data_IF_630920918635
#
_entry.id   IF_630920918635
#
_cell.length_a   1.000
_cell.length_b   1.000
_cell.length_c   1.000
_cell.angle_alpha   90.00
_cell.angle_beta   90.00
_cell.angle_gamma   90.00
#
_symmetry.space_group_name_H-M   'P 1'
#
loop_
_entity.id
_entity.type
_entity.pdbx_description
1 polymer ?
#
# COMPACT_ATOMS: atom_id res chain seq x y z
N UNK A 1 -19.16 -18.92 -22.03
CA UNK A 1 -19.64 -17.99 -22.11
C UNK A 1 -18.67 -17.16 -20.73
N UNK A 2 -17.77 -16.34 -20.85
CA UNK A 2 -17.52 -15.48 -19.72
C UNK A 2 -17.73 -15.21 -19.21
N UNK A 3 -17.36 -15.18 -17.68
CA UNK A 3 -17.99 -14.38 -16.69
C UNK A 3 -18.39 -13.19 -16.54
N UNK A 4 -17.46 -12.18 -17.54
CA UNK A 4 -17.47 -10.97 -18.08
C UNK A 4 -18.59 -10.55 -19.42
N UNK A 5 -19.27 -11.60 -19.47
CA UNK A 5 -19.84 -11.70 -20.95
C UNK A 5 -21.39 -10.47 -20.53
N UNK A 6 -21.33 -10.59 -19.63
CA UNK A 6 -22.94 -10.02 -18.69
C UNK A 6 -22.46 -8.95 -17.60
N UNK A 7 -21.06 -7.92 -17.69
CA UNK A 7 -20.67 -7.46 -16.27
C UNK A 7 -21.23 -5.59 -16.45
N UNK A 8 -22.16 -5.73 -15.73
CA UNK A 8 -22.35 -4.06 -15.38
C UNK A 8 -20.96 -3.13 -15.09
N UNK A 9 -21.27 -2.20 -14.86
CA UNK A 9 -20.07 -1.24 -14.11
C UNK A 9 -19.75 -1.84 -12.65
N UNK A 10 -18.62 -1.60 -12.67
CA UNK A 10 -18.20 -1.99 -10.86
C UNK A 10 -18.12 -0.38 -10.16
N UNK A 11 -19.05 -0.92 -9.18
CA UNK A 11 -18.96 0.33 -8.37
C UNK A 11 -17.63 0.39 -7.42
N UNK A 12 -17.19 1.98 -7.35
CA UNK A 12 -16.09 1.99 -6.12
C UNK A 12 -16.29 1.82 -4.86
N UNK A 13 -15.43 1.01 -3.84
CA UNK A 13 -15.54 1.28 -2.71
C UNK A 13 -15.77 2.48 -1.89
N UNK A 14 -15.59 2.67 -0.63
CA UNK A 14 -15.09 3.87 0.28
C UNK A 14 -13.79 4.05 0.00
N UNK A 15 -13.09 2.71 -0.08
CA UNK A 15 -11.43 2.52 0.26
C UNK A 15 -11.00 3.08 -1.21
N UNK A 16 -11.51 2.36 -2.31
CA UNK A 16 -11.14 3.10 -3.12
C UNK A 16 -11.51 4.80 -3.87
N UNK A 17 -12.27 4.72 -3.15
CA UNK A 17 -12.89 6.63 -3.47
C UNK A 17 -12.11 7.54 -2.58
N UNK A 18 -11.42 6.57 -1.20
CA UNK A 18 -10.01 7.55 -0.60
C UNK A 18 -8.71 7.54 -1.16
N UNK A 19 -8.74 6.50 -2.01
CA UNK A 19 -7.37 6.03 -2.87
C UNK A 19 -7.34 6.94 -4.11
N UNK A 20 -9.01 6.89 -4.25
CA UNK A 20 -8.72 7.80 -6.00
C UNK A 20 -9.30 9.22 -5.61
N UNK A 21 -9.66 10.01 -4.16
CA UNK A 21 -9.10 11.22 -3.96
C UNK A 21 -7.42 11.70 -3.27
N UNK A 22 -6.63 10.55 -2.95
CA UNK A 22 -5.35 10.66 -3.22
C UNK A 22 -4.95 10.65 -4.30
N UNK A 23 -4.98 9.94 -5.92
CA UNK A 23 -4.21 10.22 -6.29
C UNK A 23 -5.01 11.57 -7.37
N UNK A 24 -5.97 12.21 -7.28
CA UNK A 24 -6.26 13.69 -7.28
C UNK A 24 -5.71 14.64 -6.84
N UNK A 25 -4.90 14.55 -5.54
CA UNK A 25 -4.38 15.64 -4.43
C UNK A 25 -2.74 15.09 -5.07
N UNK A 26 -2.16 14.43 -5.65
CA UNK A 26 -0.97 13.71 -5.75
C UNK A 26 -0.47 13.93 -7.54
N UNK A 27 -2.00 13.88 -8.36
CA UNK A 27 -1.60 14.89 -9.19
C UNK A 27 -1.39 16.61 -9.56
N UNK A 28 -2.20 16.97 -8.29
CA UNK A 28 -2.47 18.36 -8.01
C UNK A 28 -0.77 18.78 -7.35
N UNK A 29 -0.61 17.86 -6.50
CA UNK A 29 0.47 18.91 -5.92
C UNK A 29 2.15 18.88 -6.38
N UNK A 30 1.90 17.16 -6.77
CA UNK A 30 3.35 16.76 -7.43
C UNK A 30 3.83 16.80 -8.86
N UNK A 31 2.40 16.38 -9.45
CA UNK A 31 2.17 16.45 -11.13
C UNK A 31 2.37 14.65 -11.18
N UNK A 32 2.30 13.86 -10.28
CA UNK A 32 1.97 12.46 -10.58
C UNK A 32 1.17 11.50 -10.40
N UNK A 33 0.91 10.65 -10.71
CA UNK A 33 -0.36 9.49 -9.82
C UNK A 33 -0.04 9.05 -9.11
N UNK A 34 -1.02 8.78 -7.87
CA UNK A 34 -0.84 7.80 -6.52
C UNK A 34 -0.78 6.48 -7.13
N UNK A 35 0.32 6.19 -7.30
CA UNK A 35 0.94 4.81 -7.64
C UNK A 35 1.54 3.83 -6.88
N UNK A 36 1.06 2.61 -6.76
CA UNK A 36 1.96 1.57 -5.88
C UNK A 36 2.74 0.44 -6.97
N UNK A 37 3.94 0.06 -6.18
CA UNK A 37 4.66 -0.98 -7.12
C UNK A 37 5.15 -2.01 -6.22
N UNK A 38 4.77 -3.45 -6.95
CA UNK A 38 5.25 -4.33 -5.98
C UNK A 38 6.88 -4.84 -6.73
N UNK A 39 8.20 -5.16 -6.53
CA UNK A 39 8.96 -5.66 -6.86
C UNK A 39 9.81 -6.93 -6.49
N UNK A 40 9.61 -7.51 -7.86
CA UNK A 40 10.68 -8.81 -8.11
C UNK A 40 11.49 -8.64 -7.97
N UNK A 41 12.45 -9.02 -7.73
CA UNK A 41 14.14 -9.37 -7.90
C UNK A 41 13.75 -10.96 -8.23
N UNK A 42 14.12 -11.54 -10.04
CA UNK A 42 14.40 -12.59 -10.77
C UNK A 42 16.06 -13.45 -10.66
N UNK A 43 16.09 -14.34 -10.45
CA UNK A 43 17.35 -15.00 -11.10
C UNK A 43 17.08 -15.67 -12.93
N UNK A 44 18.07 -15.78 -13.30
CA UNK A 44 18.22 -16.04 -14.44
C UNK A 44 17.00 -16.95 -14.79
N UNK A 45 16.43 -16.88 -15.98
CA UNK A 45 15.74 -18.17 -16.75
C UNK A 45 14.30 -17.38 -17.04
N UNK A 46 14.12 -15.92 -16.84
CA UNK A 46 12.64 -15.39 -16.77
C UNK A 46 11.82 -15.09 -18.04
N UNK A 47 11.17 -16.19 -18.28
CA UNK A 47 10.23 -16.26 -19.85
C UNK A 47 9.38 -15.18 -20.18
N UNK A 48 10.37 -13.99 -20.85
CA UNK A 48 9.46 -12.83 -21.09
C UNK A 48 8.41 -12.51 -21.78
N UNK A 49 8.63 -13.44 -23.22
CA UNK A 49 7.78 -13.87 -24.35
C UNK A 49 6.11 -13.77 -23.79
N UNK A 50 6.21 -15.68 -22.79
CA UNK A 50 5.54 -15.85 -22.10
C UNK A 50 4.75 -15.26 -21.01
N UNK A 51 5.76 -14.40 -20.69
CA UNK A 51 4.60 -13.32 -19.67
C UNK A 51 4.01 -12.66 -20.41
N UNK A 52 4.69 -11.63 -21.78
CA UNK A 52 3.95 -10.99 -22.07
C UNK A 52 2.55 -11.55 -23.01
N UNK A 53 2.72 -12.59 -23.47
CA UNK A 53 1.69 -13.59 -24.34
C UNK A 53 0.43 -13.64 -22.99
N UNK A 54 0.68 -14.09 -21.94
CA UNK A 54 -0.36 -14.62 -20.89
C UNK A 54 -0.49 -13.11 -20.49
N UNK A 55 -0.30 -12.57 -20.71
CA UNK A 55 -0.69 -10.66 -19.95
C UNK A 55 -1.35 -10.56 -20.74
N UNK A 56 -1.49 -10.26 -22.04
CA UNK A 56 -2.13 -9.88 -23.07
C UNK A 56 -3.17 -10.53 -23.35
N UNK A 57 -3.65 -11.87 -22.88
CA UNK A 57 -4.77 -12.92 -22.81
C UNK A 57 -5.42 -12.55 -21.57
N UNK A 58 -5.16 -12.42 -20.86
CA UNK A 58 -5.47 -12.22 -19.05
C UNK A 58 -6.08 -10.85 -19.16
N UNK A 59 -5.46 -9.59 -19.89
CA UNK A 59 -6.02 -8.60 -20.12
C UNK A 59 -7.68 -8.80 -21.57
N UNK A 60 -6.96 -9.41 -22.19
CA UNK A 60 -8.41 -9.61 -23.26
C UNK A 60 -9.43 -10.54 -22.54
N UNK A 61 -9.14 -11.30 -21.44
CA UNK A 61 -10.27 -11.71 -20.75
C UNK A 61 -11.13 -10.94 -19.32
N UNK A 62 -10.14 -9.73 -19.31
CA UNK A 62 -10.46 -9.17 -17.98
C UNK A 62 -10.94 -8.01 -18.13
N UNK A 63 -12.04 -7.19 -18.57
CA UNK A 63 -11.94 -5.79 -18.56
C UNK A 63 -11.70 -5.06 -17.58
N UNK A 64 -12.07 -5.40 -16.38
CA UNK A 64 -11.41 -4.56 -15.09
C UNK A 64 -10.04 -3.95 -15.00
N UNK A 65 -8.70 -4.74 -16.13
CA UNK A 65 -7.99 -4.24 -16.13
C UNK A 65 -7.37 -3.33 -16.58
N UNK A 66 -8.30 -3.13 -17.77
CA UNK A 66 -8.41 -1.68 -18.63
C UNK A 66 -9.68 -0.74 -18.62
N UNK A 67 -10.57 -0.64 -17.24
CA UNK A 67 -11.84 0.00 -17.32
C UNK A 67 -11.54 1.46 -16.85
N UNK A 68 -12.09 2.22 -17.77
CA UNK A 68 -12.02 3.14 -17.48
C UNK A 68 -12.73 3.68 -16.13
N UNK A 69 -12.11 4.39 -14.64
CA UNK A 69 -12.79 4.96 -13.84
C UNK A 69 -13.57 6.32 -13.96
N UNK A 70 -14.70 6.44 -13.86
CA UNK A 70 -15.62 7.48 -14.03
C UNK A 70 -16.85 7.57 -13.09
N UNK A 71 -17.25 8.93 -12.76
CA UNK A 71 -18.42 8.80 -12.04
C UNK A 71 -19.82 9.29 -13.35
N UNK A 72 -20.61 8.53 -12.95
CA UNK A 72 -21.95 8.75 -13.51
C UNK A 72 -23.03 9.97 -13.24
N UNK A 73 -23.00 10.68 -14.86
CA UNK A 73 -23.71 11.47 -14.90
C UNK A 73 -23.11 12.84 -13.32
N UNK A 74 -21.64 12.64 -13.32
CA UNK A 74 -20.96 13.57 -12.04
C UNK A 74 -21.62 13.70 -10.79
N UNK A 75 -22.46 12.67 -10.62
CA UNK A 75 -23.45 12.89 -9.38
C UNK A 75 -22.97 11.77 -8.43
N UNK A 76 -23.03 10.38 -9.18
CA UNK A 76 -23.35 9.06 -8.67
C UNK A 76 -21.85 8.96 -8.55
N UNK A 77 -21.65 7.56 -7.13
CA UNK A 77 -20.48 7.26 -7.13
C UNK A 77 -19.68 6.69 -7.95
N UNK A 78 -18.44 6.73 -8.13
CA UNK A 78 -17.52 6.34 -9.23
C UNK A 78 -17.40 4.76 -9.23
N UNK A 79 -17.14 4.59 -10.75
CA UNK A 79 -17.25 3.13 -10.82
C UNK A 79 -15.95 2.86 -12.07
N UNK A 80 -15.80 1.48 -11.78
CA UNK A 80 -14.76 0.75 -13.02
C UNK A 80 -15.93 0.73 -13.87
N UNK A 81 -15.83 1.14 -15.22
CA UNK A 81 -17.05 1.27 -16.59
C UNK A 81 -16.35 0.01 -17.34
N UNK A 82 -16.50 -1.21 -16.97
CA UNK A 82 -16.17 -2.35 -17.95
C UNK A 82 -16.66 -2.84 -19.25
N UNK A 83 -17.65 -2.03 -19.34
CA UNK A 83 -18.42 -1.61 -20.54
C UNK A 83 -17.80 -1.02 -21.76
N UNK A 84 -16.86 -0.12 -21.19
CA UNK A 84 -15.90 0.98 -21.77
C UNK A 84 -14.39 0.21 -21.82
N UNK A 85 -14.25 -0.67 -21.32
CA UNK A 85 -12.70 -0.69 -20.94
C UNK A 85 -12.01 -0.96 -23.24
N UNK A 86 -10.88 -0.56 -22.90
CA UNK A 86 -10.50 0.29 -24.54
C UNK A 86 -9.08 -1.15 -24.42
N UNK A 87 -9.07 -1.72 -25.22
CA UNK A 87 -8.11 -2.19 -26.03
C UNK A 87 -6.43 -1.47 -25.69
N UNK A 88 -6.82 -0.53 -26.16
CA UNK A 88 -4.96 0.44 -26.47
C UNK A 88 -4.85 0.73 -24.36
N UNK A 89 -5.74 0.86 -23.88
CA UNK A 89 -5.55 0.59 -22.20
C UNK A 89 -5.16 -0.58 -21.58
N UNK A 90 -4.67 -1.41 -22.13
CA UNK A 90 -4.19 -2.70 -21.96
C UNK A 90 -2.84 -2.57 -21.18
N UNK A 91 -2.87 -3.43 -20.18
CA UNK A 91 -1.15 -3.13 -19.39
C UNK A 91 -0.18 -3.32 -20.38
N UNK A 92 0.91 -2.10 -20.11
CA UNK A 92 1.87 -1.66 -21.20
C UNK A 92 3.53 -2.62 -20.46
N UNK A 93 3.82 -3.15 -20.83
CA UNK A 93 5.23 -3.85 -20.86
C UNK A 93 6.36 -2.82 -21.49
N UNK A 94 7.08 -2.01 -20.47
CA UNK A 94 8.86 -1.38 -20.65
C UNK A 94 9.78 -2.51 -20.52
N UNK A 95 10.35 -2.87 -21.55
CA UNK A 95 11.45 -3.92 -21.65
C UNK A 95 12.73 -2.95 -21.52
N UNK A 96 13.82 -3.01 -20.71
CA UNK A 96 15.50 -2.61 -20.58
C UNK A 96 16.63 -3.14 -20.36
N UNK A 97 17.57 -2.99 -21.67
CA UNK A 97 18.30 -4.30 -20.80
C UNK A 97 19.78 -3.26 -20.00
N UNK A 98 20.61 -4.00 -19.10
CA UNK A 98 21.15 -3.72 -18.60
C UNK A 98 22.68 -4.15 -18.49
N UNK A 99 24.14 -3.71 -17.97
CA UNK A 99 25.08 -4.54 -18.25
C UNK A 99 25.06 -5.51 -16.92
N UNK A 100 24.56 -4.95 -15.96
CA UNK A 100 24.78 -5.40 -14.65
C UNK A 100 23.96 -4.61 -13.75
N UNK A 101 23.47 -5.57 -12.75
CA UNK A 101 22.35 -5.68 -11.57
C UNK A 101 23.24 -4.96 -10.52
N UNK A 102 22.46 -3.77 -9.94
CA UNK A 102 22.66 -2.51 -8.57
C UNK A 102 21.71 -3.75 -7.57
N UNK A 103 22.60 -2.82 -6.20
CA UNK A 103 21.79 -3.47 -5.05
C UNK A 103 20.86 -2.07 -4.76
N UNK A 104 20.67 -0.92 -5.79
CA UNK A 104 19.44 -0.57 -6.09
C UNK A 104 18.74 -0.30 -6.77
N UNK A 105 17.95 -0.05 -6.77
CA UNK A 105 16.64 -0.21 -7.35
C UNK A 105 16.75 0.38 -8.69
N UNK A 106 16.29 -0.14 -10.16
CA UNK A 106 16.47 0.49 -11.34
C UNK A 106 16.04 2.19 -11.11
N UNK A 107 16.63 2.88 -11.82
CA UNK A 107 15.81 4.52 -12.23
C UNK A 107 14.63 4.43 -12.64
N UNK A 108 14.29 3.37 -14.04
CA UNK A 108 13.18 3.14 -14.49
C UNK A 108 11.95 2.89 -13.72
N UNK A 109 11.95 2.40 -13.13
CA UNK A 109 10.89 2.20 -12.01
C UNK A 109 10.81 3.62 -10.65
N UNK A 110 11.59 4.22 -10.62
CA UNK A 110 11.19 5.59 -9.77
C UNK A 110 10.60 6.82 -10.73
N UNK A 111 11.34 6.30 -12.73
CA UNK A 111 10.43 7.12 -13.23
C UNK A 111 8.90 6.64 -13.15
N UNK A 112 8.66 5.21 -13.27
CA UNK A 112 7.17 4.59 -13.61
C UNK A 112 6.57 5.43 -12.09
N UNK A 113 7.11 5.39 -11.03
CA UNK A 113 5.89 5.64 -9.64
C UNK A 113 5.82 7.47 -9.71
N UNK A 114 6.93 7.97 -10.38
CA UNK A 114 7.04 9.83 -10.47
C UNK A 114 6.20 9.78 -11.87
N UNK A 115 5.59 9.18 -12.55
CA UNK A 115 4.70 8.99 -13.84
C UNK A 115 3.02 9.51 -13.43
N UNK A 116 2.29 9.55 -14.72
CA UNK A 116 1.11 9.82 -14.69
C UNK A 116 0.60 8.00 -15.43
N UNK A 117 -0.98 7.96 -14.79
CA UNK A 117 -1.87 7.06 -14.93
C UNK A 117 -3.32 7.40 -15.38
N UNK A 118 -3.56 7.56 -16.45
CA UNK A 118 -4.81 8.00 -16.91
C UNK A 118 -5.83 7.22 -16.59
N UNK A 119 -6.46 7.24 -15.27
CA UNK A 119 -7.84 6.66 -14.68
C UNK A 119 -8.82 6.53 -15.81
N UNK A 120 -9.33 7.65 -16.43
CA UNK A 120 -10.45 8.04 -17.07
C UNK A 120 -10.20 7.41 -18.56
N UNK A 121 -8.97 6.89 -19.18
CA UNK A 121 -8.69 6.17 -20.31
C UNK A 121 -8.75 4.26 -19.46
N UNK A 122 -8.70 4.26 -18.52
CA UNK A 122 -8.32 3.12 -18.04
C UNK A 122 -6.86 2.29 -18.00
N UNK A 123 -5.78 3.55 -17.85
CA UNK A 123 -5.00 2.62 -17.19
C UNK A 123 -4.47 2.58 -16.02
N UNK A 124 -4.34 1.33 -15.60
CA UNK A 124 -4.41 1.08 -14.60
C UNK A 124 -3.02 0.58 -13.72
N UNK A 125 -2.52 -0.43 -14.84
CA UNK A 125 -1.59 -1.55 -14.47
C UNK A 125 -0.42 -1.51 -15.74
N UNK A 126 0.75 -1.07 -15.35
CA UNK A 126 1.75 -1.61 -16.17
C UNK A 126 3.00 -2.14 -15.68
N UNK A 127 3.85 -2.71 -16.52
CA UNK A 127 5.19 -3.02 -15.88
C UNK A 127 6.50 -2.92 -16.57
N UNK A 128 7.35 -2.61 -15.58
CA UNK A 128 8.84 -2.45 -15.97
C UNK A 128 9.67 -3.87 -15.85
N UNK A 129 10.52 -4.23 -16.61
CA UNK A 129 11.51 -5.50 -16.69
C UNK A 129 12.64 -4.62 -17.49
N UNK A 130 13.58 -4.99 -16.38
CA UNK A 130 14.90 -4.71 -16.63
C UNK A 130 15.80 -6.22 -16.36
N UNK A 131 16.45 -6.93 -17.76
CA UNK A 131 17.34 -8.04 -17.94
C UNK A 131 18.85 -7.67 -17.97
N UNK A 132 19.28 -8.06 -17.04
CA UNK A 132 20.71 -7.70 -16.78
C UNK A 132 21.94 -8.96 -17.47
N UNK A 133 22.63 -8.39 -18.17
CA UNK A 133 23.94 -9.46 -18.73
C UNK A 133 22.57 -10.23 -19.78
N UNK A 134 22.48 -10.06 -21.00
CA UNK A 134 21.24 -11.05 -21.44
C UNK A 134 21.00 -11.64 -20.77
N UNK A 135 20.46 -11.89 -19.21
CA UNK A 135 19.85 -12.59 -18.61
C UNK A 135 20.74 -13.44 -17.67
N UNK A 136 21.63 -13.52 -18.03
CA UNK A 136 22.80 -14.33 -16.95
C UNK A 136 22.58 -13.97 -15.48
N UNK A 137 22.76 -12.74 -15.11
CA UNK A 137 22.34 -11.87 -13.66
C UNK A 137 21.22 -11.87 -13.24
N UNK A 138 20.11 -12.09 -14.56
CA UNK A 138 18.36 -12.14 -13.80
C UNK A 138 18.20 -11.16 -14.27
N UNK A 139 16.90 -11.03 -13.88
CA UNK A 139 15.64 -9.78 -14.43
C UNK A 139 15.13 -9.09 -12.74
N UNK A 140 14.65 -8.01 -12.89
CA UNK A 140 14.21 -7.17 -12.37
C UNK A 140 12.92 -6.64 -12.93
N UNK A 141 11.70 -7.16 -12.03
CA UNK A 141 9.91 -6.65 -12.67
C UNK A 141 9.67 -5.84 -11.60
N UNK A 142 8.92 -4.67 -12.21
CA UNK A 142 8.36 -4.02 -11.02
C UNK A 142 6.47 -4.09 -12.26
N UNK A 143 5.70 -4.29 -11.00
CA UNK A 143 4.38 -4.19 -11.56
C UNK A 143 3.99 -2.73 -10.51
N UNK A 144 3.18 -2.12 -11.36
CA UNK A 144 3.15 -0.69 -10.63
C UNK A 144 1.60 -0.78 -11.37
N UNK A 145 1.20 -0.10 -10.27
CA UNK A 145 -0.73 0.13 -10.69
C UNK A 145 -1.05 1.77 -9.94
N UNK A 146 -2.49 1.79 -10.43
CA UNK A 146 -3.09 2.83 -9.87
C UNK A 146 -3.37 2.56 -8.51
N UNK A 147 -3.54 2.90 -7.63
CA UNK A 147 -3.64 2.00 -5.97
C UNK A 147 -5.28 1.39 -5.58
N UNK A 148 -5.70 2.46 -6.44
CA UNK A 148 -7.35 1.59 -6.36
C UNK A 148 -7.70 0.24 -7.07
N UNK A 149 -6.98 -0.34 -7.97
CA UNK A 149 -7.26 -1.05 -8.70
C UNK A 149 -6.76 -2.70 -7.62
N UNK A 150 -5.81 -2.20 -6.85
CA UNK A 150 -5.33 -3.50 -5.67
C UNK A 150 -4.79 -2.73 -4.65
N UNK A 151 -4.67 -3.34 -3.71
CA UNK A 151 -4.21 -3.14 -2.19
C UNK A 151 -2.65 -4.46 -2.42
N UNK A 152 -2.04 -4.33 -0.73
CA UNK A 152 -0.63 -4.79 -1.15
C UNK A 152 -0.97 -6.49 -1.31
N UNK A 153 -1.71 -6.89 -0.58
CA UNK A 153 -2.38 -8.62 -0.39
C UNK A 153 -2.79 -8.84 -2.03
N UNK A 154 -3.49 -7.56 -2.74
CA UNK A 154 -4.51 -8.09 -3.90
C UNK A 154 -3.69 -8.28 -5.21
N UNK A 155 -2.37 -7.06 -4.97
CA UNK A 155 -1.40 -7.15 -6.34
C UNK A 155 -0.66 -8.50 -5.79
N UNK A 156 -0.44 -9.08 -4.63
CA UNK A 156 0.60 -10.63 -4.64
C UNK A 156 -0.55 -11.96 -5.22
N UNK A 157 -1.68 -11.77 -5.00
CA UNK A 157 -2.65 -12.65 -5.44
C UNK A 157 -2.80 -12.35 -6.67
N UNK A 158 -2.60 -11.23 -7.69
CA UNK A 158 -2.53 -11.22 -8.79
C UNK A 158 -1.45 -11.69 -9.25
N UNK A 159 0.11 -11.36 -8.86
CA UNK A 159 1.27 -12.46 -8.97
C UNK A 159 0.91 -13.76 -8.69
N UNK A 160 0.56 -14.38 -8.22
CA UNK A 160 0.32 -15.72 -7.68
C UNK A 160 -0.33 -16.35 -8.59
N UNK A 161 -1.42 -15.84 -9.17
CA UNK A 161 -2.65 -16.27 -10.02
C UNK A 161 -2.20 -16.40 -11.41
N UNK A 162 -1.49 -14.75 -11.84
CA UNK A 162 0.00 -15.27 -12.83
C UNK A 162 0.37 -16.15 -13.52
N UNK A 163 1.01 -16.53 -11.80
CA UNK A 163 2.23 -17.43 -12.09
C UNK A 163 1.42 -18.83 -12.26
N UNK A 164 -0.04 -19.34 -11.12
CA UNK A 164 -0.68 -20.29 -11.35
C UNK A 164 -0.91 -20.60 -12.59
N UNK A 165 -1.25 -19.23 -13.82
CA UNK A 165 -1.63 -19.60 -14.95
C UNK A 165 -0.55 -20.29 -16.00
N UNK A 166 0.83 -19.19 -15.54
CA UNK A 166 1.56 -20.08 -16.63
C UNK A 166 2.12 -21.35 -16.26
N UNK A 167 1.66 -21.92 -14.91
CA UNK A 167 2.23 -23.32 -14.64
C UNK A 167 1.11 -24.17 -15.29
N UNK A 168 -0.31 -23.70 -16.20
CA UNK A 168 -1.46 -24.67 -16.35
C UNK A 168 -2.23 -24.67 -15.02
N UNK A 169 -2.35 -23.94 -13.95
CA UNK A 169 -3.06 -24.34 -13.17
C UNK A 169 -4.83 -23.91 -12.87
N UNK A 170 -4.79 -22.67 -13.65
CA UNK A 170 -5.74 -21.65 -13.66
C UNK A 170 -5.76 -21.11 -15.00
N UNK A 171 -7.11 -20.30 -15.72
CA UNK A 171 -6.88 -19.85 -16.99
C UNK A 171 -6.99 -18.66 -16.99
N UNK A 172 -6.43 -17.19 -18.36
CA UNK A 172 -6.84 -16.22 -18.10
C UNK A 172 -8.32 -15.79 -17.81
N UNK A 173 -9.39 -16.79 -17.66
CA UNK A 173 -10.42 -16.18 -18.07
C UNK A 173 -11.26 -16.41 -16.51
N UNK A 174 -10.48 -17.44 -15.36
CA UNK A 174 -10.85 -17.39 -14.08
C UNK A 174 -11.10 -16.43 -13.55
N UNK A 175 -10.52 -15.38 -13.65
CA UNK A 175 -10.19 -14.32 -13.04
C UNK A 175 -11.60 -13.91 -12.65
N UNK A 176 -12.08 -14.06 -11.70
CA UNK A 176 -13.47 -13.29 -11.99
C UNK A 176 -13.62 -12.20 -11.32
N UNK A 177 -14.42 -10.91 -11.46
CA UNK A 177 -14.59 -9.12 -10.93
C UNK A 177 -15.15 -9.39 -9.41
N UNK A 178 -15.19 -10.43 -9.05
CA UNK A 178 -16.10 -10.51 -7.66
C UNK A 178 -15.84 -12.19 -7.32
N UNK A 179 -14.11 -13.23 -7.48
CA UNK A 179 -13.73 -14.30 -6.42
C UNK A 179 -13.65 -13.38 -5.31
N UNK A 180 -14.49 -14.14 -4.43
CA UNK A 180 -14.71 -13.41 -3.08
C UNK A 180 -16.06 -13.20 -2.48
N UNK A 181 -16.57 -13.09 -3.84
CA UNK A 181 -18.42 -12.62 -3.15
C UNK A 181 -19.11 -13.87 -3.52
N UNK A 182 -18.56 -15.01 -3.54
CA UNK A 182 -19.55 -15.64 -3.40
C UNK A 182 -20.71 -15.61 -2.08
N UNK A 183 -21.72 -14.65 -2.58
CA UNK A 183 -22.62 -14.55 -1.53
C UNK A 183 -23.65 -13.69 -2.01
N UNK A 184 -24.68 -13.77 -2.69
CA UNK A 184 -25.74 -13.09 -3.23
C UNK A 184 -25.34 -11.93 -3.79
N UNK A 185 -26.04 -11.83 -5.17
CA UNK A 185 -25.91 -10.51 -5.86
C UNK A 185 -27.10 -9.61 -5.54
N UNK A 186 -27.36 -9.41 -3.73
CA UNK A 186 -28.04 -7.80 -3.59
C UNK A 186 -27.64 -6.52 -3.52
N UNK A 187 -27.69 -5.51 -3.84
CA UNK A 187 -26.90 -4.06 -3.19
C UNK A 187 -26.08 -4.11 -2.33
N UNK A 188 -25.95 -5.05 -1.68
CA UNK A 188 -25.10 -4.95 -0.51
C UNK A 188 -23.94 -5.84 -1.05
N UNK A 189 -23.49 -6.52 -1.34
CA UNK A 189 -22.22 -7.19 -2.30
C UNK A 189 -21.80 -6.07 -2.57
N UNK A 190 -21.71 -5.38 -3.57
CA UNK A 190 -21.22 -4.38 -3.99
C UNK A 190 -20.02 -3.61 -3.11
N UNK A 191 -20.24 -3.50 -1.85
CA UNK A 191 -19.40 -2.56 -1.36
C UNK A 191 -18.18 -3.48 -0.48
N UNK A 192 -17.64 -4.81 -0.87
CA UNK A 192 -16.28 -5.25 -0.48
C UNK A 192 -15.79 -5.40 0.82
N UNK A 193 -16.80 -4.53 1.53
CA UNK A 193 -16.38 -5.09 2.73
C UNK A 193 -17.18 -6.05 3.55
N UNK A 194 -16.31 -6.52 4.65
CA UNK A 194 -17.78 -7.57 5.61
C UNK A 194 -19.07 -6.84 5.36
N UNK A 195 -20.11 -7.69 5.13
CA UNK A 195 -21.73 -7.02 5.40
C UNK A 195 -21.60 -5.96 6.29
N UNK A 196 -21.73 -4.62 6.46
CA UNK A 196 -21.99 -3.71 7.24
C UNK A 196 -23.40 -4.24 8.18
N UNK A 197 -23.31 -4.73 8.85
CA UNK A 197 -24.34 -4.93 10.35
C UNK A 197 -25.30 -3.94 10.16
N UNK A 198 -26.24 -3.33 10.07
CA UNK A 198 -27.34 -2.18 10.36
C UNK A 198 -27.96 -1.22 9.48
N UNK A 199 -28.46 -0.47 9.70
CA UNK A 199 -29.66 0.25 8.63
C UNK A 199 -28.39 1.51 8.20
N UNK A 200 -29.16 2.94 7.59
CA UNK A 200 -28.62 3.61 7.18
C UNK A 200 -28.20 4.40 8.29
N UNK A 201 -28.96 4.61 9.39
CA UNK A 201 -28.77 4.92 10.86
C UNK A 201 -27.52 4.78 11.51
N UNK A 202 -27.36 3.11 11.41
CA UNK A 202 -26.73 2.51 12.58
C UNK A 202 -25.04 3.18 11.88
N UNK A 203 -25.02 3.12 10.27
CA UNK A 203 -23.87 3.20 9.66
C UNK A 203 -23.83 4.83 10.04
N UNK A 204 -24.41 5.60 9.77
CA UNK A 204 -24.24 6.97 9.96
C UNK A 204 -23.72 7.27 11.61
N UNK A 205 -24.10 6.68 12.55
CA UNK A 205 -23.39 6.43 13.91
C UNK A 205 -22.60 6.22 13.77
N UNK A 206 -21.88 5.32 13.06
CA UNK A 206 -20.16 4.78 13.15
C UNK A 206 -19.55 5.39 12.25
N UNK A 207 -20.17 6.12 11.33
CA UNK A 207 -19.01 7.39 10.34
C UNK A 207 -18.90 8.59 11.49
N UNK A 208 -20.05 9.21 12.01
CA UNK A 208 -19.84 9.59 13.28
C UNK A 208 -18.93 9.47 14.28
N UNK A 209 -18.75 8.17 14.75
CA UNK A 209 -17.88 8.11 15.77
C UNK A 209 -16.69 8.10 15.43
N UNK A 210 -16.11 7.70 14.64
CA UNK A 210 -14.72 7.64 13.76
C UNK A 210 -14.37 8.97 13.80
N UNK A 211 -15.55 9.73 12.75
CA UNK A 211 -14.93 11.39 12.95
C UNK A 211 -14.57 11.95 13.80
N UNK A 212 -15.30 11.69 15.13
CA UNK A 212 -14.96 12.08 16.37
C UNK A 212 -13.73 12.04 16.59
N UNK A 213 -13.38 10.70 17.11
CA UNK A 213 -12.04 9.91 17.12
C UNK A 213 -11.06 10.56 16.25
N UNK A 214 -11.13 10.72 15.07
CA UNK A 214 -10.32 11.46 14.36
C UNK A 214 -9.96 13.11 13.99
N UNK A 215 -11.22 13.23 15.26
CA UNK A 215 -10.80 14.83 15.89
C UNK A 215 -10.28 15.05 17.02
N UNK A 216 -10.10 14.19 17.59
CA UNK A 216 -9.71 14.36 19.00
C UNK A 216 -8.20 14.06 18.34
N UNK A 217 -7.41 13.50 17.54
CA UNK A 217 -6.30 13.55 17.59
C UNK A 217 -5.75 15.14 17.02
N UNK A 218 -6.20 16.10 16.48
CA UNK A 218 -6.34 17.55 16.38
C UNK A 218 -6.32 18.37 17.67
N UNK A 219 -6.25 18.05 18.89
CA UNK A 219 -6.06 18.28 19.73
C UNK A 219 -4.61 18.61 20.19
N UNK A 220 -3.93 17.44 20.37
CA UNK A 220 -2.23 17.64 19.76
C UNK A 220 -2.14 17.06 18.46
N UNK A 221 -2.19 17.96 17.37
CA UNK A 221 -2.08 17.71 15.83
C UNK A 221 -0.61 16.92 15.89
N UNK A 222 -0.81 16.49 15.05
CA UNK A 222 0.60 15.31 14.27
C UNK A 222 1.61 16.32 13.55
N UNK A 223 2.87 16.08 13.76
CA UNK A 223 3.73 16.56 13.03
C UNK A 223 5.16 15.67 11.83
N UNK A 224 4.96 16.21 10.68
CA UNK A 224 5.56 15.53 9.79
C UNK A 224 6.82 15.71 9.38
N UNK A 225 7.52 14.74 8.60
CA UNK A 225 9.62 15.93 8.10
C UNK A 225 9.09 16.61 6.92
N UNK A 226 8.36 16.34 6.47
CA UNK A 226 7.96 17.24 5.31
C UNK A 226 7.32 18.83 5.75
N UNK A 227 6.87 18.84 6.68
CA UNK A 227 5.91 20.36 7.23
C UNK A 227 4.65 20.34 7.09
N UNK A 228 3.64 20.96 6.93
CA UNK A 228 2.43 21.47 6.05
C UNK A 228 2.24 21.44 4.70
N UNK A 229 1.67 20.96 4.15
CA UNK A 229 1.20 20.73 2.89
C UNK A 229 1.98 21.95 1.76
N UNK A 230 3.15 21.48 1.33
CA UNK A 230 3.31 22.49 -0.10
C UNK A 230 3.43 22.48 -1.29
N UNK A 231 2.70 23.13 -2.13
CA UNK A 231 2.64 22.62 -3.59
C UNK A 231 4.48 22.69 -3.91
N UNK A 232 5.01 21.74 -3.88
CA UNK A 232 5.78 21.18 -4.58
C UNK A 232 6.42 20.07 -5.42
N UNK A 233 6.39 20.44 -6.85
CA UNK A 233 6.66 18.85 -7.59
C UNK A 233 8.07 17.95 -6.88
N UNK A 234 7.94 17.20 -6.44
CA UNK A 234 9.02 16.58 -5.46
C UNK A 234 8.96 15.07 -5.73
N UNK A 235 10.25 14.15 -6.74
CA UNK A 235 9.90 13.23 -6.81
C UNK A 235 9.90 12.33 -5.81
N UNK A 236 9.63 11.27 -5.80
CA UNK A 236 9.58 10.21 -5.09
C UNK A 236 10.80 9.12 -5.08
N UNK A 237 11.37 9.41 -4.13
CA UNK A 237 12.63 7.85 -4.67
C UNK A 237 11.92 7.09 -2.95
N UNK A 238 12.63 5.47 -3.26
CA UNK A 238 12.94 4.63 -2.50
C UNK A 238 14.10 4.23 -2.29
N UNK A 239 14.24 3.89 -1.15
CA UNK A 239 15.50 2.25 -1.17
C UNK A 239 15.18 1.40 -0.21
N UNK A 240 15.51 0.04 -0.66
CA UNK A 240 15.36 -1.04 0.58
C UNK A 240 16.46 -1.72 1.07
N UNK A 241 16.52 -2.13 2.47
CA UNK A 241 17.41 -2.37 3.35
C UNK A 241 16.95 -4.19 3.16
N UNK A 242 17.48 -4.84 3.26
CA UNK A 242 17.39 -6.51 3.06
C UNK A 242 18.25 -6.92 4.14
N UNK A 243 17.71 -7.30 5.48
CA UNK A 243 18.65 -7.62 6.56
C UNK A 243 19.16 -9.07 6.08
N UNK A 244 19.90 -9.85 6.79
CA UNK A 244 20.35 -11.75 6.69
C UNK A 244 19.30 -11.92 7.60
N UNK A 245 19.76 -13.81 6.56
CA UNK A 245 18.96 -14.46 7.44
C UNK A 245 18.56 -14.58 8.77
N UNK A 246 20.24 -14.79 9.67
CA UNK A 246 20.52 -14.41 10.89
C UNK A 246 20.43 -13.31 11.38
N UNK A 247 19.90 -11.78 11.58
CA UNK A 247 18.99 -10.86 11.53
C UNK A 247 17.56 -10.99 11.66
N UNK A 248 17.55 -11.25 10.73
CA UNK A 248 15.70 -11.50 10.36
C UNK A 248 15.70 -12.34 11.65
N UNK A 249 15.89 -13.55 11.80
CA UNK A 249 15.48 -14.60 12.86
C UNK A 249 15.89 -13.79 14.34
N UNK A 250 16.19 -12.66 14.53
CA UNK A 250 16.93 -12.18 15.42
C UNK A 250 15.64 -11.28 15.69
N UNK A 251 15.20 -10.65 14.91
CA UNK A 251 14.30 -9.29 14.61
C UNK A 251 12.71 -10.36 14.85
N UNK A 252 12.98 -10.94 14.13
CA UNK A 252 11.25 -11.77 14.11
C UNK A 252 10.86 -12.28 15.80
N UNK A 253 12.21 -13.14 16.21
CA UNK A 253 12.35 -13.64 17.83
C UNK A 253 11.84 -12.45 18.66
N UNK A 254 12.34 -11.22 18.49
CA UNK A 254 12.23 -9.97 19.08
C UNK A 254 10.90 -9.45 19.76
N UNK A 255 10.31 -9.60 17.74
CA UNK A 255 8.94 -9.05 17.86
C UNK A 255 8.04 -9.71 18.48
N UNK A 256 8.23 -11.20 18.68
CA UNK A 256 7.49 -12.06 19.42
C UNK A 256 7.72 -12.04 20.76
N UNK A 257 8.36 -12.09 21.37
CA UNK A 257 8.79 -11.63 22.64
C UNK A 257 7.91 -10.51 23.43
N UNK A 258 8.25 -9.64 23.01
CA UNK A 258 8.05 -7.83 23.44
C UNK A 258 6.31 -7.60 22.62
N UNK A 259 5.91 -8.16 21.36
CA UNK A 259 5.01 -7.77 21.05
C UNK A 259 4.12 -8.70 21.18
N UNK A 260 4.44 -9.75 21.29
CA UNK A 260 3.51 -11.30 21.33
C UNK A 260 3.09 -11.71 20.31
N UNK A 261 2.84 -12.81 19.70
CA UNK A 261 2.64 -13.72 18.28
C UNK A 261 1.84 -12.92 17.48
N UNK A 262 0.45 -12.26 18.07
CA UNK A 262 -0.77 -11.76 16.96
C UNK A 262 0.05 -10.20 16.52
N UNK A 263 0.59 -9.98 17.21
CA UNK A 263 0.85 -8.51 17.04
C UNK A 263 2.55 -7.73 16.46
N UNK A 264 2.84 -8.51 15.86
CA UNK A 264 4.70 -8.08 15.57
C UNK A 264 4.51 -6.76 15.48
N UNK A 265 3.15 -6.52 14.19
CA UNK A 265 3.14 -5.16 13.83
C UNK A 265 3.22 -3.75 14.59
N UNK A 266 3.12 -3.91 15.85
CA UNK A 266 3.18 -2.95 17.18
C UNK A 266 5.02 -2.85 17.12
N UNK A 267 5.74 -3.44 17.35
CA UNK A 267 7.01 -3.51 17.54
C UNK A 267 7.94 -3.26 16.34
N UNK A 268 7.33 -3.37 15.02
CA UNK A 268 7.63 -3.17 13.76
C UNK A 268 7.43 -1.43 13.85
N UNK A 269 6.45 -0.76 14.15
CA UNK A 269 5.64 0.65 13.66
C UNK A 269 6.41 1.39 15.47
N UNK A 270 6.84 0.62 16.48
CA UNK A 270 7.36 1.36 17.75
C UNK A 270 8.64 1.69 17.10
N UNK A 271 9.72 0.78 16.34
CA UNK A 271 10.90 0.79 15.67
C UNK A 271 10.92 1.99 14.79
N UNK A 272 10.13 1.84 14.27
CA UNK A 272 9.95 3.11 12.72
C UNK A 272 9.62 4.20 13.48
N UNK A 273 8.26 4.49 14.76
CA UNK A 273 8.29 5.53 15.37
C UNK A 273 9.48 6.21 15.93
N UNK A 274 10.20 5.59 16.62
CA UNK A 274 11.57 6.17 16.66
C UNK A 274 12.35 6.57 16.13
N UNK A 275 12.85 6.48 14.95
CA UNK A 275 13.45 5.99 13.85
C UNK A 275 13.56 7.97 13.47
N UNK A 276 11.81 8.02 12.74
CA UNK A 276 10.96 9.12 13.02
C UNK A 276 11.37 10.21 13.97
N UNK A 277 11.07 10.12 15.31
CA UNK A 277 11.89 10.57 16.29
C UNK A 277 13.24 11.46 16.31
N UNK A 278 14.18 10.07 15.89
CA UNK A 278 15.22 10.55 16.19
C UNK A 278 15.98 11.85 14.89
N UNK A 279 15.28 11.79 13.95
CA UNK A 279 15.59 12.65 13.00
C UNK A 279 14.94 13.87 13.41
N UNK A 280 13.51 14.10 13.67
CA UNK A 280 12.99 14.90 14.53
C UNK A 280 13.74 15.68 16.11
N UNK A 281 14.35 15.01 16.25
CA UNK A 281 15.83 15.34 17.37
C UNK A 281 16.97 15.99 16.67
N UNK A 282 17.36 15.52 15.66
CA UNK A 282 18.39 15.51 14.55
C UNK A 282 18.19 17.04 14.26
N UNK A 283 17.03 17.53 13.97
CA UNK A 283 16.43 18.70 13.41
C UNK A 283 15.81 19.87 14.34
N UNK A 284 16.15 19.55 15.57
CA UNK A 284 15.42 20.27 17.23
C UNK A 284 14.15 20.21 16.32
N UNK A 285 13.53 19.65 15.94
CA UNK A 285 11.91 19.92 15.93
C UNK A 285 10.89 19.68 16.81
N UNK A 286 10.11 20.45 17.09
CA UNK A 286 9.07 19.64 18.11
C UNK A 286 8.12 19.07 17.79
N UNK A 287 7.57 17.99 17.68
CA UNK A 287 6.39 17.50 17.49
C UNK A 287 5.34 17.49 18.53
N UNK A 288 3.89 18.17 18.50
CA UNK A 288 3.14 17.53 19.51
C UNK A 288 2.61 16.44 19.80
N UNK A 289 2.35 15.60 18.82
CA UNK A 289 2.19 14.18 18.47
C UNK A 289 2.47 13.66 17.11
N UNK A 290 2.75 12.66 17.34
CA UNK A 290 3.02 11.25 16.24
C UNK A 290 1.39 10.66 15.81
N UNK A 291 0.99 10.99 14.97
CA UNK A 291 -0.21 10.17 14.07
C UNK A 291 0.23 9.53 12.90
N UNK A 292 0.10 7.75 13.06
CA UNK A 292 0.59 7.21 12.10
C UNK A 292 -0.33 6.13 11.67
N UNK A 293 -0.76 5.92 11.00
CA UNK A 293 -2.04 4.78 9.88
C UNK A 293 -1.33 3.31 10.07
N UNK A 294 -1.65 2.34 10.58
CA UNK A 294 -1.53 1.24 10.27
C UNK A 294 -2.73 0.48 9.09
N UNK A 295 -1.81 -0.17 8.33
CA UNK A 295 -3.50 -0.93 7.35
C UNK A 295 -3.67 -1.95 7.95
N UNK A 296 -5.06 -2.14 7.85
CA UNK A 296 -5.58 -3.40 8.32
C UNK A 296 -6.38 -4.40 7.18
N UNK A 297 -5.83 -5.34 6.82
CA UNK A 297 -6.68 -6.05 5.68
C UNK A 297 -7.99 -6.64 6.49
N UNK A 298 -8.60 -6.19 5.81
CA UNK A 298 -10.40 -6.60 6.20
C UNK A 298 -10.64 -8.35 4.99
N UNK A 299 -10.22 -8.81 4.66
CA UNK A 299 -10.50 -10.04 3.74
C UNK A 299 -10.69 -11.10 4.72
N UNK A 300 -12.08 -11.75 4.78
CA UNK A 300 -11.99 -12.96 5.71
C UNK A 300 -10.83 -14.03 5.43
N UNK A 301 -10.55 -14.49 6.79
CA UNK A 301 -9.35 -15.93 6.99
C UNK A 301 -10.28 -16.82 6.38
N UNK A 302 -9.38 -17.09 5.61
CA UNK A 302 -9.84 -19.09 5.09
C UNK A 302 -10.59 -18.98 3.88
N UNK A 303 -11.43 -17.64 3.27
CA UNK A 303 -11.87 -17.45 2.46
C UNK A 303 -11.22 -17.26 1.12
N UNK A 304 -11.39 -17.55 -0.70
CA UNK A 304 -10.92 -17.61 -1.60
C UNK A 304 -10.81 -15.53 -1.61
N UNK A 305 -9.87 -14.64 -1.82
CA UNK A 305 -9.23 -13.75 -1.20
C UNK A 305 -9.75 -12.94 -2.82
N UNK A 306 -10.45 -11.96 -2.65
CA UNK A 306 -10.53 -10.78 -3.60
C UNK A 306 -9.14 -10.36 -4.27
N UNK A 307 -8.54 -10.52 -5.71
CA UNK A 307 -7.76 -9.79 -6.21
C UNK A 307 -8.00 -8.30 -6.11
N UNK A 308 -9.00 -7.83 -6.71
CA UNK A 308 -9.28 -6.47 -7.46
C UNK A 308 -9.81 -5.81 -6.33
N UNK A 309 -9.55 -4.36 -6.34
CA UNK A 309 -9.94 -2.84 -5.18
C UNK A 309 -9.26 -3.48 -4.31
N UNK A 310 -9.17 -2.45 -3.71
CA UNK A 310 -9.10 -2.55 -1.86
C UNK A 310 -9.85 -2.98 -0.85
N UNK A 311 -8.93 -3.97 -0.17
CA UNK A 311 -9.98 -4.97 0.86
C UNK A 311 -9.36 -4.29 2.21
N UNK A 312 -8.94 -2.95 2.64
CA UNK A 312 -7.88 -2.38 3.91
C UNK A 312 -8.84 -1.32 4.69
N UNK A 313 -8.96 -1.23 5.90
CA UNK A 313 -8.96 -0.06 6.69
C UNK A 313 -7.63 0.63 7.39
N UNK A 314 -7.94 1.61 8.07
CA UNK A 314 -6.71 1.83 8.70
C UNK A 314 -7.14 1.89 10.12
N UNK A 315 -5.97 1.46 11.47
CA UNK A 315 -5.43 1.78 12.81
C UNK A 315 -4.80 3.27 12.81
N UNK A 316 -5.80 3.75 13.20
CA UNK A 316 -5.03 5.07 13.48
C UNK A 316 -3.82 4.89 14.98
N UNK A 317 -2.47 5.29 15.25
CA UNK A 317 -2.04 5.54 16.58
C UNK A 317 -1.63 6.70 16.59
N UNK A 318 -1.75 7.17 18.15
CA UNK A 318 -1.42 8.63 18.44
C UNK A 318 -0.54 8.55 19.63
N UNK A 319 0.59 8.91 19.32
CA UNK A 319 1.56 8.70 20.40
C UNK A 319 2.53 10.17 20.40
N UNK A 320 2.62 10.49 21.68
CA UNK A 320 3.73 11.53 22.38
C UNK A 320 5.15 11.16 22.60
N UNK A 321 5.54 12.73 22.24
CA UNK A 321 7.38 12.71 22.17
C UNK A 321 8.21 11.71 23.62
N UNK A 322 7.57 12.51 24.95
CA UNK A 322 7.76 11.67 25.97
C UNK A 322 7.01 10.35 26.19
N UNK A 323 6.65 9.64 25.20
CA UNK A 323 6.55 7.85 24.86
C UNK A 323 7.36 7.40 24.45
N UNK A 324 8.02 8.22 23.32
CA UNK A 324 8.59 7.36 22.59
C UNK A 324 10.54 7.54 22.73
N UNK A 325 10.56 8.01 23.92
CA UNK A 325 12.09 8.15 24.53
C UNK A 325 12.23 6.98 24.64
N UNK A 326 11.80 5.80 25.53
CA UNK A 326 11.63 4.48 25.76
C UNK A 326 10.98 3.62 25.58
N UNK A 327 11.93 2.67 24.65
CA UNK A 327 10.85 1.50 23.92
C UNK A 327 9.75 0.71 24.48
N UNK A 328 10.00 -0.15 25.40
CA UNK A 328 9.07 -0.22 26.67
C UNK A 328 7.77 0.35 26.15
N UNK A 329 7.46 1.55 26.58
CA UNK A 329 6.53 2.59 27.34
C UNK A 329 5.90 2.34 25.87
N UNK A 330 6.84 3.27 25.35
CA UNK A 330 5.61 3.16 23.76
C UNK A 330 5.15 1.92 22.93
N UNK A 331 5.70 0.72 23.08
CA UNK A 331 5.31 -0.44 22.63
C UNK A 331 3.50 -0.81 23.92
N UNK A 332 4.20 -0.54 24.95
CA UNK A 332 3.39 -0.88 25.63
C UNK A 332 1.70 0.11 25.38
N UNK A 333 2.26 1.58 24.66
CA UNK A 333 0.99 2.43 24.38
C UNK A 333 0.44 2.04 23.60
N UNK A 334 1.00 1.43 22.55
CA UNK A 334 0.65 0.93 21.02
C UNK A 334 -0.08 -0.40 21.33
N UNK A 335 0.16 -0.83 21.96
CA UNK A 335 -1.21 -2.47 22.44
C UNK A 335 -2.23 -2.04 23.14
N UNK A 336 -2.14 -0.95 24.20
CA UNK A 336 -3.75 -0.57 24.76
C UNK A 336 -4.13 0.29 23.96
N UNK A 337 -3.53 1.03 23.27
CA UNK A 337 -4.45 2.00 21.81
C UNK A 337 -4.70 0.67 20.97
N UNK A 338 -4.46 -0.01 20.78
CA UNK A 338 -4.84 -1.27 19.39
C UNK A 338 -6.30 -2.13 20.17
N UNK A 339 -5.75 -2.49 21.11
CA UNK A 339 -6.84 -3.01 21.96
C UNK A 339 -8.80 -1.92 22.14
N UNK A 340 -8.07 -0.86 22.33
CA UNK A 340 -9.05 0.07 22.52
C UNK A 340 -9.54 0.46 21.16
N UNK A 341 -9.20 0.55 20.19
CA UNK A 341 -9.39 0.41 19.08
C UNK A 341 -10.08 -0.36 18.64
N UNK A 342 -9.36 -1.93 18.67
CA UNK A 342 -10.68 -2.94 18.17
C UNK A 342 -11.58 -3.57 19.27
N UNK A 343 -12.01 -2.62 20.44
CA UNK A 343 -12.93 -2.57 20.79
C UNK A 343 -14.42 -1.86 20.60
N UNK A 344 -13.68 -0.41 20.18
CA UNK A 344 -14.75 0.82 19.46
C UNK A 344 -15.30 0.10 18.19
N UNK A 345 -14.85 -1.00 18.03
CA UNK A 345 -15.19 -0.99 16.42
C UNK A 345 -14.74 -0.33 15.21
N UNK A 346 -13.26 0.34 15.76
CA UNK A 346 -12.70 1.61 14.88
C UNK A 346 -12.42 0.93 13.30
N UNK A 347 -12.11 -0.55 13.08
CA UNK A 347 -12.62 -0.46 11.60
C UNK A 347 -13.30 -0.27 10.40
N UNK A 348 -14.37 -0.89 11.05
CA UNK A 348 -15.60 -1.11 10.98
C UNK A 348 -16.31 0.39 10.61
N UNK A 349 -16.21 1.29 11.89
CA UNK A 349 -16.63 2.91 11.80
C UNK A 349 -15.67 3.25 10.79
N UNK A 350 -14.42 3.11 10.42
CA UNK A 350 -13.65 3.77 9.45
C UNK A 350 -14.54 3.37 7.85
N UNK A 351 -14.60 2.11 7.66
CA UNK A 351 -15.20 1.78 6.69
C UNK A 351 -16.60 2.72 6.05
N UNK A 352 -17.10 2.51 6.95
CA UNK A 352 -18.60 2.97 7.25
C UNK A 352 -18.70 4.57 7.24
N UNK A 353 -17.78 5.66 7.54
CA UNK A 353 -16.97 6.71 7.20
C UNK A 353 -16.68 7.19 5.73
N UNK A 354 -15.69 5.95 5.24
CA UNK A 354 -15.38 6.19 4.05
C UNK A 354 -16.72 5.71 2.51
N UNK A 355 -17.73 5.13 2.83
CA UNK A 355 -18.76 4.80 2.03
C UNK A 355 -19.40 6.00 1.99
N UNK A 356 -19.77 6.89 3.21
CA UNK A 356 -20.11 7.99 2.59
C UNK A 356 -19.31 8.94 2.08
N UNK A 357 -18.11 9.12 2.28
CA UNK A 357 -17.78 9.94 1.48
C UNK A 357 -17.35 9.78 0.00
N UNK A 358 -17.65 8.46 -0.68
CA UNK A 358 -17.89 8.32 -1.87
C UNK A 358 -18.38 8.92 -2.66
N UNK A 359 -19.49 9.25 -2.10
CA UNK A 359 -20.77 10.34 -3.10
C UNK A 359 -19.92 11.95 -2.96
N UNK A 360 -19.00 12.42 -2.22
CA UNK A 360 -18.29 13.49 -2.55
C UNK A 360 -17.14 13.50 -3.52
N UNK A 361 -17.18 14.51 -3.97
CA UNK A 361 -16.24 15.01 -5.30
C UNK A 361 -14.75 14.68 -4.42
N UNK A 362 -13.70 13.68 -4.96
CA UNK A 362 -12.61 13.82 -4.79
C UNK A 362 -11.65 14.72 -4.23
N UNK A 363 -11.95 16.08 -4.66
CA UNK A 363 -11.42 17.22 -4.35
C UNK A 363 -12.12 18.03 -2.97
N UNK A 364 -13.38 17.43 -2.90
CA UNK A 364 -14.21 17.82 -1.69
C UNK A 364 -13.40 16.91 -0.53
N UNK A 365 -13.45 15.63 -0.47
CA UNK A 365 -12.82 14.50 -0.36
C UNK A 365 -11.66 14.50 0.55
N UNK A 366 -10.28 15.04 -0.31
CA UNK A 366 -9.15 15.37 0.47
C UNK A 366 -9.37 16.84 0.88
N UNK A 367 -9.79 17.89 0.83
CA UNK A 367 -9.88 18.82 1.93
C UNK A 367 -10.18 18.66 3.14
N UNK A 368 -11.38 17.85 2.96
CA UNK A 368 -12.15 17.54 4.49
C UNK A 368 -11.06 16.34 5.25
N UNK A 369 -10.37 15.50 4.65
CA UNK A 369 -9.04 14.55 5.46
C UNK A 369 -8.10 15.42 5.78
N UNK A 370 -7.66 16.45 5.37
CA UNK A 370 -6.42 17.44 5.34
C UNK A 370 -6.96 18.28 6.58
N UNK A 371 -8.04 19.09 6.51
CA UNK A 371 -8.52 19.71 7.80
C UNK A 371 -8.59 19.04 9.23
N UNK A 372 -9.19 17.52 9.05
CA UNK A 372 -9.40 16.97 10.82
C UNK A 372 -7.96 17.02 11.34
N UNK A 373 -6.86 17.03 10.75
CA UNK A 373 -5.51 16.77 11.77
C UNK A 373 -4.46 18.31 11.20
N UNK A 374 -5.59 19.34 10.48
CA UNK A 374 -4.87 20.90 10.93
C UNK A 374 -3.96 20.86 9.70
N UNK A 375 -3.98 19.98 8.77
CA UNK A 375 -3.13 20.65 7.41
C UNK A 375 -2.22 19.42 7.41
N UNK A 376 -2.07 18.60 8.57
CA UNK A 376 -1.29 17.31 8.23
C UNK A 376 -1.94 16.13 7.52
N UNK A 377 -1.63 15.15 7.26
CA UNK A 377 -2.17 13.69 7.03
C UNK A 377 -1.57 12.76 7.86
N UNK A 378 -0.59 12.55 8.37
CA UNK A 378 -0.33 11.90 9.28
C UNK A 378 1.15 12.21 9.35
N UNK A 379 2.12 11.78 10.61
CA UNK A 379 3.60 11.97 10.58
C UNK A 379 4.10 11.06 9.73
N UNK A 380 3.70 9.67 9.30
CA UNK A 380 4.34 9.48 8.01
C UNK A 380 3.06 8.03 8.37
N UNK A 381 3.49 7.27 6.76
CA UNK A 381 2.76 6.06 6.42
C UNK A 381 3.33 4.97 6.92
N UNK A 382 2.73 3.95 7.59
CA UNK A 382 3.51 2.41 8.22
C UNK A 382 2.81 1.56 7.27
N UNK A 383 3.15 0.24 7.04
CA UNK A 383 3.00 -1.14 6.22
C UNK A 383 3.97 -1.98 6.71
N UNK A 384 3.44 -3.03 7.49
CA UNK A 384 3.88 -4.21 7.41
C UNK A 384 3.16 -5.44 6.87
N UNK A 385 3.36 -5.85 5.72
CA UNK A 385 2.67 -7.41 4.60
C UNK A 385 2.79 -8.30 5.43
N UNK A 386 3.54 -8.55 6.45
CA UNK A 386 3.92 -9.66 6.51
C UNK A 386 5.13 -10.68 5.45
N UNK A 387 4.28 -12.23 5.62
CA UNK A 387 5.14 -12.96 4.58
C UNK A 387 5.01 -12.48 2.68
N UNK A 388 5.72 -12.30 2.41
CA UNK A 388 5.24 -11.08 0.71
C UNK A 388 5.58 -12.83 -0.35
N UNK A 389 4.60 -12.69 -1.03
CA UNK A 389 4.31 -14.12 -1.80
C UNK A 389 5.00 -15.04 -0.98
N UNK A 390 3.79 -15.54 0.11
CA UNK A 390 4.34 -17.31 0.63
C UNK A 390 4.10 -18.51 -0.05
N UNK A 391 5.14 -19.16 -0.39
CA UNK A 391 4.82 -20.46 -1.19
C UNK A 391 5.27 -20.33 -2.33
N UNK A 392 5.48 -18.90 -2.94
CA UNK A 392 5.82 -18.74 -4.54
C UNK A 392 7.20 -18.36 -4.84
N UNK A 393 8.16 -19.87 -5.39
CA UNK A 393 10.01 -19.44 -5.49
C UNK A 393 10.09 -19.29 -6.75
N UNK A 394 9.15 -19.22 -7.68
CA UNK A 394 9.00 -19.06 -9.14
C UNK A 394 8.51 -18.22 -9.78
N UNK A 395 8.67 -17.24 -10.65
CA UNK A 395 7.69 -16.50 -11.44
C UNK A 395 8.33 -16.66 -12.83
N UNK A 396 7.28 -17.47 -13.71
CA UNK A 396 7.49 -17.73 -15.25
C UNK A 396 9.22 -17.89 -15.33
N UNK A 397 9.34 -19.23 -14.55
CA UNK A 397 10.63 -20.27 -15.04
C UNK A 397 12.06 -19.62 -14.14
N UNK A 398 12.10 -18.06 -13.36
CA UNK A 398 12.56 -17.69 -12.91
C UNK A 398 12.73 -17.75 -11.34
N UNK A 399 13.89 -18.36 -10.04
CA UNK A 399 13.55 -18.02 -8.84
C UNK A 399 13.26 -16.59 -8.64
N UNK A 400 12.54 -16.04 -7.89
CA UNK A 400 12.27 -15.23 -6.89
C UNK A 400 13.49 -15.13 -6.29
N UNK A 401 14.47 -14.38 -6.02
CA UNK A 401 15.18 -13.93 -5.31
C UNK A 401 15.10 -13.04 -4.07
N UNK A 402 14.55 -12.05 -4.44
CA UNK A 402 13.83 -11.10 -3.35
C UNK A 402 12.83 -10.37 -4.10
N UNK A 403 11.97 -10.18 -2.96
CA UNK A 403 10.62 -8.95 -3.60
C UNK A 403 9.89 -8.04 -2.29
N UNK A 404 9.48 -7.02 -2.93
CA UNK A 404 9.07 -5.91 -1.55
C UNK A 404 7.67 -4.97 -2.54
N UNK A 405 7.33 -4.60 -1.34
CA UNK A 405 6.25 -3.20 -2.02
C UNK A 405 7.01 -1.77 -1.68
N UNK A 406 6.96 -1.09 -2.91
CA UNK A 406 6.74 0.76 -2.70
C UNK A 406 5.26 1.41 -3.09
N UNK A 407 5.42 1.97 -2.45
CA UNK A 407 3.83 3.42 -2.62
C UNK A 407 3.91 4.50 -2.93
N UNK A 408 3.33 5.01 -3.50
CA UNK A 408 3.27 6.65 -3.42
C UNK A 408 3.16 7.42 -2.24
N UNK A 409 3.49 8.30 -1.64
CA UNK A 409 3.59 9.28 -0.72
C UNK A 409 2.86 10.21 -1.45
N UNK A 410 2.33 11.67 -0.45
CA UNK A 410 2.13 12.74 -0.36
C UNK A 410 2.74 13.65 0.54
N UNK A 411 2.88 14.83 0.60
CA UNK A 411 3.59 15.36 1.30
C UNK A 411 2.36 16.66 1.66
N UNK A 412 2.30 16.13 2.80
CA UNK A 412 2.73 15.44 4.53
C UNK A 412 1.70 14.40 3.76
N UNK A 413 2.32 13.46 4.96
CA UNK A 413 3.90 13.71 5.35
C UNK A 413 5.25 13.60 4.75
N UNK A 414 5.22 13.16 3.25
CA UNK A 414 5.95 13.05 2.66
C UNK A 414 6.85 11.76 2.44
N UNK A 415 6.68 10.59 3.30
CA UNK A 415 7.53 9.53 3.73
C UNK A 415 6.61 8.56 4.28
N UNK A 416 7.43 7.04 3.78
CA UNK A 416 6.68 5.74 4.66
C UNK A 416 7.61 4.95 4.51
N UNK A 417 7.55 4.40 5.79
CA UNK A 417 8.34 3.08 5.71
C UNK A 417 7.11 1.77 5.99
N UNK A 418 7.78 0.84 5.01
CA UNK A 418 7.10 -0.66 4.36
C UNK A 418 8.02 -2.07 4.54
N UNK A 419 7.46 -2.75 5.65
CA UNK A 419 8.23 -3.87 5.66
C UNK A 419 7.60 -4.87 5.28
N UNK A 420 8.36 -5.97 4.95
CA UNK A 420 7.83 -7.56 4.46
C UNK A 420 9.09 -8.49 5.06
N UNK A 421 8.45 -9.62 5.00
CA UNK A 421 9.45 -10.95 5.09
C UNK A 421 9.69 -11.32 4.09
N UNK A 422 10.64 -11.79 3.24
CA UNK A 422 10.67 -13.04 1.98
C UNK A 422 12.02 -13.60 2.32
N UNK A 423 11.34 -14.96 2.14
CA UNK A 423 12.57 -16.06 1.79
C UNK A 423 13.39 -15.72 3.45
N UNK A 424 13.01 -15.72 4.52
CA UNK A 424 14.17 -15.65 5.36
C UNK A 424 14.21 -14.15 5.57
N UNK A 425 13.95 -13.27 4.62
CA UNK A 425 14.78 -11.63 4.60
C UNK A 425 13.42 -11.00 5.41
N UNK A 426 14.01 -10.44 6.08
CA UNK A 426 13.39 -8.76 6.23
C UNK A 426 13.68 -7.62 5.36
N UNK A 427 12.84 -7.01 4.99
CA UNK A 427 13.20 -6.25 4.10
C UNK A 427 12.27 -4.89 4.58
N UNK A 428 13.54 -3.68 4.22
CA UNK A 428 12.98 -2.19 4.80
C UNK A 428 12.63 -1.45 4.06
N UNK A 429 11.91 -1.46 3.17
CA UNK A 429 11.38 -0.44 2.29
C UNK A 429 10.85 1.04 3.00
N UNK A 430 11.59 2.06 2.53
CA UNK A 430 11.40 3.83 2.57
C UNK A 430 11.65 4.06 1.92
N UNK A 431 10.41 5.22 1.57
CA UNK A 431 9.95 5.72 0.46
C UNK A 431 9.97 7.20 1.18
N UNK A 432 9.98 8.20 0.16
CA UNK A 432 10.13 9.37 0.69
C UNK A 432 9.85 10.28 -0.48
N UNK A 433 9.85 11.60 -0.33
CA UNK A 433 9.47 12.29 -1.11
C UNK A 433 10.87 13.53 -1.25
N UNK A 434 11.79 13.88 -2.46
CA UNK A 434 13.06 14.65 -2.44
C UNK A 434 13.14 15.98 -1.49
N UNK A 435 13.96 15.90 -0.76
CA UNK A 435 13.75 17.08 0.52
C UNK A 435 13.58 16.87 1.73
N UNK A 436 12.39 15.26 1.49
CA UNK A 436 11.78 15.50 3.38
C UNK A 436 13.01 14.65 4.05
N UNK A 437 14.26 14.20 3.37
CA UNK A 437 15.17 13.48 4.07
C UNK A 437 16.45 14.25 4.12
N UNK A 438 17.46 14.79 4.35
CA UNK A 438 19.09 14.75 3.84
C UNK A 438 19.37 13.47 3.80
N UNK A 439 20.59 13.16 3.05
CA UNK A 439 21.75 12.06 3.39
C UNK A 439 22.16 11.44 4.93
N UNK A 440 22.05 12.55 5.51
CA UNK A 440 22.49 12.34 6.87
C UNK A 440 21.46 11.60 7.80
N UNK A 441 20.35 12.72 7.36
CA UNK A 441 18.90 12.45 8.17
C UNK A 441 18.44 11.03 8.25
N UNK A 442 18.45 10.48 7.06
CA UNK A 442 18.24 9.28 6.64
C UNK A 442 19.10 7.92 6.73
N UNK A 443 20.37 8.44 7.51
CA UNK A 443 21.36 7.46 7.99
C UNK A 443 21.09 7.72 9.74
N UNK A 444 21.02 8.75 9.65
CA UNK A 444 19.89 8.35 11.35
C UNK A 444 18.88 7.45 11.41
N UNK A 445 17.89 8.08 10.52
CA UNK A 445 16.84 6.98 10.86
C UNK A 445 16.90 5.52 10.72
N UNK A 446 17.91 5.11 9.60
CA UNK A 446 18.42 3.86 8.92
C UNK A 446 18.57 2.91 10.69
N UNK A 447 20.13 4.10 11.18
CA UNK A 447 21.19 3.52 12.35
C UNK A 447 19.89 3.26 13.47
N UNK A 448 19.08 4.09 14.07
CA UNK A 448 18.21 3.84 14.88
C UNK A 448 17.24 2.99 14.69
N UNK A 449 16.56 2.72 13.71
CA UNK A 449 15.37 1.87 13.07
C UNK A 449 16.37 0.08 13.15
N UNK A 450 17.62 -0.20 12.63
CA UNK A 450 18.35 -1.29 12.80
C UNK A 450 18.13 -1.21 14.53
N UNK A 451 18.70 -0.21 14.89
CA UNK A 451 19.27 -0.13 16.17
C UNK A 451 18.13 -1.20 17.23
N UNK A 452 16.93 -0.48 17.02
CA UNK A 452 15.72 -1.05 17.45
C UNK A 452 15.46 -2.32 17.49
N UNK A 453 15.55 -2.46 16.06
CA UNK A 453 14.97 -4.12 15.55
C UNK A 453 15.84 -5.40 15.98
N UNK A 454 17.02 -4.77 15.72
CA UNK A 454 18.34 -5.88 16.57
C UNK A 454 18.42 -6.02 17.89
N UNK A 455 18.00 -4.99 18.49
CA UNK A 455 18.81 -4.03 20.11
C UNK A 455 19.74 -4.34 20.33
N UNK A 456 20.61 -3.38 18.98
CA UNK A 456 21.68 -2.93 19.44
C UNK A 456 21.94 -1.90 20.29
N UNK A 457 22.84 -1.97 21.88
CA UNK A 457 22.76 -1.32 23.07
C UNK A 457 24.04 -0.36 21.81
N UNK A 458 23.19 1.02 22.98
CA UNK A 458 24.02 1.93 22.68
C UNK A 458 25.54 2.14 23.59
N UNK A 459 26.42 1.95 22.62
CA UNK A 459 27.99 1.95 23.04
C UNK A 459 27.91 3.81 23.94
N UNK A 460 27.87 3.17 25.07
CA UNK A 460 28.36 4.85 25.81
C UNK A 460 29.48 5.48 25.59
#
# INVERSE_FOLDING_TARGET
>A
MSAWQTAAPIPLTGADCFLRAFDAEARRRNGASHLSQLVLRLGPGFALEQFCDLLAQVSAANPLLRAPVRRPFGLLPPVYDTLRARREAAPSVRFCEASRRSESVPDVFFERLNGTQDLRRGELLCFDIVRYAGGHEGTDLAMTWAHLLFDGSGSERFVEWLAACHRGERQPDDLAPGEGAGIAMGAEAATGTAPQRGGPRARGQRARAYQARMASFAERPPRSLAGPLRRTSQALHYGVETYSKDETLCVVARAQQQAGFLTPVLFYLAAAIRAHHAVFRQRQLRAASYVVPVVANLRPKGAPSAIFRSHVSMLWFQVFPEQVEDFPTLLGELKEQRLARIREGFLENGAAAMDFARWAPSRLYARMAERVLKGELASFFFAYTGDFLPGLSKFFGAEILNGFHAAGVLASPGSAALLCLRAGHLNVGHVRQQGVFSPAELSTFRLQLRRDLLGLDVER
#
